data_IF_729354311554
#
_entry.id   IF_729354311554
#
_cell.length_a   1.000
_cell.length_b   1.000
_cell.length_c   1.000
_cell.angle_alpha   90.00
_cell.angle_beta   90.00
_cell.angle_gamma   90.00
#
_symmetry.space_group_name_H-M   'P 1'
#
loop_
_entity.id
_entity.type
_entity.pdbx_description
1 polymer ?
#
# COMPACT_ATOMS: atom_id res chain seq x y z
N UNK A 1 22.41 -18.06 -36.41
CA UNK A 1 21.81 -18.91 -35.09
C UNK A 1 22.29 -18.13 -33.84
N UNK A 2 22.67 -17.46 -33.63
CA UNK A 2 23.52 -17.06 -32.50
C UNK A 2 22.91 -15.74 -31.71
N UNK A 3 22.06 -14.73 -32.33
CA UNK A 3 21.44 -14.09 -32.42
C UNK A 3 20.03 -14.33 -31.14
N UNK A 4 19.46 -15.00 -31.67
CA UNK A 4 17.90 -15.79 -30.99
C UNK A 4 18.52 -16.08 -29.68
N UNK A 5 19.76 -17.27 -29.40
CA UNK A 5 19.96 -17.55 -27.88
C UNK A 5 20.77 -16.41 -27.34
N UNK A 6 21.37 -15.67 -27.82
CA UNK A 6 21.78 -14.67 -27.12
C UNK A 6 20.19 -13.78 -25.92
N UNK A 7 18.93 -13.15 -27.11
CA UNK A 7 18.14 -12.69 -26.70
C UNK A 7 17.49 -14.03 -25.42
N UNK A 8 17.59 -15.27 -25.83
CA UNK A 8 16.59 -15.80 -24.71
C UNK A 8 17.71 -16.45 -23.13
N UNK A 9 18.84 -15.98 -24.22
CA UNK A 9 19.87 -16.18 -22.40
C UNK A 9 19.26 -15.06 -21.88
N UNK A 10 19.35 -13.61 -21.85
CA UNK A 10 19.10 -12.38 -21.60
C UNK A 10 17.59 -12.52 -20.77
N UNK A 11 16.84 -12.99 -21.15
CA UNK A 11 15.35 -13.15 -20.84
C UNK A 11 15.44 -13.91 -19.73
N UNK A 12 16.19 -15.42 -19.68
CA UNK A 12 16.31 -15.95 -18.34
C UNK A 12 17.01 -15.60 -17.70
N UNK A 13 17.97 -15.31 -17.50
CA UNK A 13 18.40 -13.92 -16.36
C UNK A 13 17.86 -12.82 -15.62
N UNK A 14 17.16 -12.92 -16.31
CA UNK A 14 16.11 -11.31 -16.11
C UNK A 14 15.43 -11.88 -15.18
N UNK A 15 14.75 -13.24 -15.67
CA UNK A 15 13.70 -14.11 -14.87
C UNK A 15 14.30 -14.40 -13.67
N UNK A 16 15.28 -15.13 -13.57
CA UNK A 16 15.86 -15.72 -12.77
C UNK A 16 16.10 -14.74 -11.31
N UNK A 17 16.35 -13.31 -11.45
CA UNK A 17 16.80 -12.14 -10.86
C UNK A 17 15.40 -11.60 -10.22
N UNK A 18 14.39 -12.11 -10.83
CA UNK A 18 13.48 -11.31 -10.61
C UNK A 18 12.54 -12.73 -9.65
N UNK A 19 12.52 -13.54 -9.87
CA UNK A 19 12.62 -15.28 -8.39
C UNK A 19 12.70 -15.10 -7.70
N UNK A 20 14.51 -14.99 -7.69
CA UNK A 20 14.99 -14.31 -6.42
C UNK A 20 15.01 -13.11 -5.51
N UNK A 21 14.76 -11.97 -6.37
CA UNK A 21 14.02 -11.26 -5.57
C UNK A 21 12.79 -11.30 -4.94
N UNK A 22 11.34 -11.76 -5.33
CA UNK A 22 9.96 -11.98 -4.91
C UNK A 22 10.78 -13.07 -3.63
N UNK A 23 11.03 -14.47 -4.02
CA UNK A 23 11.43 -15.17 -2.91
C UNK A 23 12.16 -14.08 -1.69
N UNK A 24 13.28 -13.83 -1.54
CA UNK A 24 13.97 -12.87 -0.69
C UNK A 24 12.83 -11.98 0.08
N UNK A 25 11.99 -11.08 -0.68
CA UNK A 25 10.99 -10.66 -0.45
C UNK A 25 9.88 -11.16 0.89
N UNK A 26 9.83 -12.50 0.24
CA UNK A 26 8.45 -13.52 0.68
C UNK A 26 9.43 -14.12 2.29
N UNK A 27 10.45 -14.21 2.16
CA UNK A 27 11.30 -14.52 3.20
C UNK A 27 11.13 -13.51 4.41
N UNK A 28 12.03 -12.51 3.96
CA UNK A 28 11.51 -11.01 4.94
C UNK A 28 10.43 -11.09 5.52
N UNK A 29 8.86 -10.90 4.70
CA UNK A 29 8.00 -10.84 5.57
C UNK A 29 7.33 -12.03 6.09
N UNK A 30 7.93 -13.08 5.85
CA UNK A 30 7.66 -14.48 6.77
C UNK A 30 8.17 -14.25 8.04
N UNK A 31 9.75 -14.01 8.05
CA UNK A 31 10.17 -13.86 9.16
C UNK A 31 10.37 -12.80 10.17
N UNK A 32 9.58 -11.77 9.83
CA UNK A 32 9.16 -10.25 10.03
C UNK A 32 7.47 -10.89 10.85
N UNK A 33 6.50 -11.50 10.34
CA UNK A 33 5.33 -12.08 10.88
C UNK A 33 5.32 -12.94 12.03
N UNK A 34 6.61 -13.73 11.79
CA UNK A 34 6.61 -15.29 12.80
C UNK A 34 7.08 -14.04 14.54
N UNK A 35 8.31 -13.36 13.61
CA UNK A 35 8.74 -12.42 14.96
C UNK A 35 7.79 -11.64 15.65
N UNK A 36 7.01 -11.00 15.12
CA UNK A 36 5.93 -10.24 15.90
C UNK A 36 4.90 -10.96 16.40
N UNK A 37 4.32 -12.16 15.94
CA UNK A 37 3.41 -13.25 16.45
C UNK A 37 3.88 -14.06 17.41
N UNK A 38 5.29 -14.27 17.52
CA UNK A 38 5.26 -14.82 19.01
C UNK A 38 4.88 -14.40 19.99
N UNK A 39 5.48 -13.27 20.25
CA UNK A 39 5.38 -12.47 21.63
C UNK A 39 3.99 -12.74 21.80
N UNK A 40 2.97 -12.11 21.02
CA UNK A 40 1.49 -12.24 21.50
C UNK A 40 1.18 -13.26 21.62
N UNK A 41 1.34 -15.23 21.13
CA UNK A 41 0.92 -15.86 21.08
C UNK A 41 1.76 -16.58 22.78
N UNK A 42 3.01 -16.28 23.04
CA UNK A 42 3.34 -16.22 24.37
C UNK A 42 2.58 -15.74 25.74
N UNK A 43 2.54 -14.57 25.24
CA UNK A 43 1.23 -13.93 26.46
C UNK A 43 -0.12 -14.39 26.67
N UNK A 44 -0.67 -14.84 25.64
CA UNK A 44 -1.99 -15.64 25.18
C UNK A 44 -1.85 -16.30 25.99
N UNK A 45 -1.35 -17.65 25.86
CA UNK A 45 -0.72 -18.98 26.40
C UNK A 45 -0.71 -18.65 27.75
N UNK A 46 0.13 -17.74 28.73
CA UNK A 46 0.37 -17.36 29.62
C UNK A 46 -0.78 -16.62 30.14
N UNK A 47 -1.27 -15.93 29.86
CA UNK A 47 -3.19 -15.10 30.04
C UNK A 47 -3.71 -16.59 30.85
N UNK A 48 -3.87 -16.80 29.77
CA UNK A 48 -4.70 -18.38 29.65
C UNK A 48 -4.35 -19.39 31.17
N UNK A 49 -2.84 -19.97 31.03
CA UNK A 49 -2.38 -20.35 31.91
C UNK A 49 -2.58 -20.02 33.46
N UNK A 50 -2.38 -18.71 33.58
CA UNK A 50 -2.70 -17.91 34.77
C UNK A 50 -3.81 -17.86 35.50
N UNK A 51 -4.68 -17.90 34.59
CA UNK A 51 -6.49 -17.17 34.66
C UNK A 51 -6.97 -17.54 35.77
N UNK A 52 -6.68 -18.41 36.50
CA UNK A 52 -7.53 -19.40 37.56
C UNK A 52 -6.22 -18.52 38.95
N UNK A 53 -5.45 -17.91 38.20
CA UNK A 53 -4.58 -17.06 39.56
C UNK A 53 -5.29 -15.67 39.62
N UNK A 54 -5.73 -14.99 38.68
CA UNK A 54 -6.37 -13.84 38.46
C UNK A 54 -6.67 -13.04 39.61
N UNK A 55 -7.57 -13.76 40.57
CA UNK A 55 -8.06 -13.47 41.73
C UNK A 55 -7.54 -12.91 42.28
N UNK A 56 -5.94 -13.14 42.73
CA UNK A 56 -4.47 -12.66 43.14
C UNK A 56 -3.25 -11.96 42.73
N UNK A 57 -3.66 -11.09 41.16
CA UNK A 57 -2.77 -10.73 41.02
C UNK A 57 -2.87 -9.39 41.23
N UNK A 58 -1.58 -8.91 41.29
CA UNK A 58 -1.21 -7.32 41.88
C UNK A 58 -1.89 -6.35 40.52
N UNK A 59 -2.38 -5.33 41.03
CA UNK A 59 -2.74 -4.09 39.91
C UNK A 59 -1.66 -3.75 38.63
N UNK A 60 -0.91 -3.91 39.57
CA UNK A 60 0.74 -3.71 38.26
C UNK A 60 0.86 -4.48 37.41
N UNK A 61 0.35 -5.62 37.71
CA UNK A 61 0.73 -6.98 36.99
C UNK A 61 0.12 -7.07 35.64
N UNK A 62 -1.60 -6.44 36.20
CA UNK A 62 -2.24 -6.65 35.04
C UNK A 62 -2.41 -5.55 34.20
N UNK A 63 -1.89 -4.16 34.88
CA UNK A 63 -1.14 -2.96 33.91
C UNK A 63 -0.11 -3.25 33.32
N UNK A 64 0.73 -4.17 33.37
CA UNK A 64 1.85 -4.75 32.19
C UNK A 64 1.23 -5.23 31.24
N UNK A 65 0.22 -6.53 31.71
CA UNK A 65 -0.45 -7.78 30.91
C UNK A 65 -1.05 -6.89 29.74
N UNK A 66 -1.61 -6.11 30.01
CA UNK A 66 -2.73 -5.32 28.95
C UNK A 66 -1.78 -4.22 28.62
N UNK A 67 -0.83 -4.05 28.73
CA UNK A 67 -0.16 -3.03 27.76
C UNK A 67 0.53 -3.54 26.88
N UNK A 68 1.35 -4.34 27.36
CA UNK A 68 1.94 -5.78 26.42
C UNK A 68 1.21 -6.20 25.56
N UNK A 69 -0.24 -6.54 25.79
CA UNK A 69 -1.26 -6.94 24.92
C UNK A 69 -1.36 -6.03 23.61
N UNK A 70 -1.72 -4.81 24.04
CA UNK A 70 -2.28 -3.74 23.06
C UNK A 70 -0.67 -3.11 22.11
N UNK A 71 0.35 -3.59 22.95
CA UNK A 71 1.99 -3.33 21.83
C UNK A 71 1.60 -4.06 21.06
N UNK A 72 1.82 -5.67 21.39
CA UNK A 72 1.82 -6.65 20.52
C UNK A 72 0.51 -6.60 19.29
N UNK A 73 -0.61 -5.93 19.34
CA UNK A 73 -1.26 -6.05 18.61
C UNK A 73 -1.56 -4.67 17.60
N UNK A 74 -0.11 -3.35 18.22
CA UNK A 74 0.23 -2.28 17.43
C UNK A 74 1.29 -2.86 16.25
N UNK A 75 1.94 -3.79 17.03
CA UNK A 75 3.13 -4.51 16.32
C UNK A 75 2.56 -5.08 15.04
N UNK A 76 1.16 -6.20 15.19
CA UNK A 76 0.74 -6.77 14.03
C UNK A 76 0.03 -6.15 13.29
N UNK A 77 -0.75 -5.05 13.72
CA UNK A 77 -1.30 -3.79 13.05
C UNK A 77 -0.42 -3.19 11.74
N UNK A 78 0.95 -2.76 11.79
CA UNK A 78 2.52 -2.39 10.97
C UNK A 78 2.39 -3.39 10.32
N UNK A 79 2.48 -4.79 10.35
CA UNK A 79 2.41 -6.10 9.45
C UNK A 79 2.38 -5.45 7.91
N UNK A 80 0.88 -5.25 8.19
CA UNK A 80 0.27 -4.66 7.18
C UNK A 80 0.97 -3.81 5.98
N UNK A 81 1.70 -2.66 7.05
CA UNK A 81 1.79 -1.40 6.45
C UNK A 81 3.43 -1.97 5.64
N UNK A 82 4.10 -2.77 6.91
CA UNK A 82 5.38 -3.82 6.14
C UNK A 82 5.66 -3.78 4.97
N UNK A 83 4.72 -4.61 4.66
CA UNK A 83 4.21 -5.81 3.37
C UNK A 83 4.67 -4.78 2.36
N UNK A 84 3.75 -2.85 2.55
CA UNK A 84 3.90 -2.20 1.11
C UNK A 84 5.02 -1.87 1.45
N UNK A 85 5.86 -1.65 2.42
CA UNK A 85 7.41 -1.26 2.74
C UNK A 85 8.15 -2.33 1.73
N UNK A 86 8.21 -3.20 1.79
CA UNK A 86 9.32 -4.24 1.51
C UNK A 86 8.73 -4.21 -0.16
N UNK A 87 7.70 -4.45 -0.36
CA UNK A 87 6.95 -4.49 -1.62
C UNK A 87 7.74 -3.24 -2.75
N UNK A 88 7.26 -2.10 -2.32
CA UNK A 88 7.88 -0.43 -2.87
C UNK A 88 9.58 -0.30 -2.40
N UNK A 89 9.85 -0.89 -1.25
CA UNK A 89 11.82 -0.94 -1.47
C UNK A 89 12.24 -1.91 -2.54
N UNK A 90 11.72 -3.00 -2.37
CA UNK A 90 12.49 -4.49 -3.33
C UNK A 90 11.98 -4.09 -4.63
N UNK A 91 10.80 -3.88 -5.39
CA UNK A 91 10.66 -3.79 -6.37
C UNK A 91 10.76 -2.21 -6.90
N UNK A 92 12.30 -1.84 -8.45
CA UNK A 92 11.82 -0.90 -9.40
C UNK A 92 10.28 -0.76 -9.90
N UNK A 93 10.19 -1.67 -10.56
CA UNK A 93 8.73 -1.84 -10.71
C UNK A 93 7.85 -1.61 -10.59
N UNK A 94 7.38 -1.97 -9.21
CA UNK A 94 5.99 -1.80 -8.31
C UNK A 94 6.21 -0.10 -7.56
N UNK A 95 7.35 0.68 -7.68
CA UNK A 95 7.49 1.62 -7.75
C UNK A 95 7.37 2.89 -8.89
N UNK A 96 7.79 2.23 -10.15
CA UNK A 96 7.32 2.82 -11.42
C UNK A 96 5.35 2.18 -11.83
N UNK A 97 5.02 1.30 -11.22
CA UNK A 97 3.27 0.98 -11.31
C UNK A 97 2.78 1.90 -10.41
N UNK A 98 3.38 1.97 -9.35
CA UNK A 98 2.34 3.13 -7.93
C UNK A 98 2.38 4.29 -8.56
N UNK A 99 4.13 4.73 -9.25
CA UNK A 99 4.19 5.91 -9.90
C UNK A 99 2.93 6.65 -10.90
N UNK A 100 2.88 6.03 -11.68
CA UNK A 100 2.18 5.88 -13.20
C UNK A 100 0.33 5.81 -12.44
N UNK A 101 0.28 4.81 -11.60
CA UNK A 101 -1.02 5.20 -11.17
C UNK A 101 -1.63 6.32 -10.89
N UNK A 102 -0.86 6.45 -9.75
CA UNK A 102 -1.16 7.67 -9.37
C UNK A 102 -1.17 8.78 -9.62
N UNK A 103 -0.41 9.06 -10.77
CA UNK A 103 -0.51 10.48 -11.60
C UNK A 103 -1.90 10.09 -12.82
N UNK A 104 -1.98 9.09 -12.96
CA UNK A 104 -3.39 8.88 -13.75
C UNK A 104 -4.26 9.41 -12.85
N UNK A 105 -4.23 9.10 -11.50
CA UNK A 105 -5.09 9.15 -10.56
C UNK A 105 -5.85 11.18 -9.93
N UNK A 106 -4.56 11.61 -10.55
CA UNK A 106 -4.39 13.35 -9.87
C UNK A 106 -4.18 13.56 -11.79
N UNK A 107 -4.06 13.01 -12.77
CA UNK A 107 -4.66 13.91 -14.32
C UNK A 107 -6.52 13.38 -14.29
N UNK A 108 -6.61 12.79 -13.54
CA UNK A 108 -7.84 12.48 -13.56
C UNK A 108 -8.89 13.34 -13.16
N UNK A 109 -8.41 13.71 -11.59
CA UNK A 109 -9.00 14.90 -10.95
C UNK A 109 -8.60 16.43 -11.63
N UNK A 110 -7.89 16.43 -12.15
CA UNK A 110 -7.51 18.18 -12.81
C UNK A 110 -8.45 17.80 -14.04
N UNK A 111 -8.56 16.67 -15.12
CA UNK A 111 -9.11 16.69 -16.26
C UNK A 111 -11.09 17.02 -15.75
N UNK A 112 -11.33 16.42 -14.86
CA UNK A 112 -12.86 17.24 -13.88
C UNK A 112 -13.31 18.06 -13.71
N UNK A 113 -12.08 19.14 -13.21
CA UNK A 113 -11.86 20.40 -12.90
C UNK A 113 -12.29 20.89 -14.31
N UNK A 114 -11.66 20.94 -15.59
CA UNK A 114 -11.74 21.87 -16.31
C UNK A 114 -13.10 21.14 -17.26
N UNK A 115 -13.34 20.16 -17.06
CA UNK A 115 -14.86 20.14 -17.76
C UNK A 115 -15.79 21.03 -17.09
N UNK A 116 -15.89 20.93 -15.66
CA UNK A 116 -17.04 21.82 -14.86
C UNK A 116 -16.62 23.41 -15.45
N UNK A 117 -15.74 23.64 -16.09
CA UNK A 117 -15.14 25.31 -16.53
C UNK A 117 -15.81 25.22 -18.25
N UNK A 118 -15.40 24.20 -18.56
CA UNK A 118 -15.84 24.81 -20.04
C UNK A 118 -17.16 24.18 -20.30
N UNK A 119 -18.32 24.12 -19.44
CA UNK A 119 -19.58 23.89 -20.01
C UNK A 119 -20.56 25.25 -18.79
N UNK A 120 -19.48 26.70 -19.45
CA UNK A 120 -20.37 28.16 -19.35
C UNK A 120 -20.66 28.16 -20.70
N UNK A 121 -21.75 28.18 -21.64
CA UNK A 121 -22.20 28.70 -22.91
C UNK A 121 -22.02 30.00 -23.17
N UNK A 122 -21.01 30.15 -23.58
CA UNK A 122 -20.42 31.83 -24.42
C UNK A 122 -21.47 31.44 -25.53
N UNK A 123 -22.57 31.57 -25.20
CA UNK A 123 -23.77 31.50 -26.73
C UNK A 123 -24.65 32.39 -26.93
N UNK A 124 -24.26 33.52 -26.16
CA UNK A 124 -25.68 34.56 -25.60
C UNK A 124 -25.08 35.87 -25.98
N UNK A 125 -24.44 36.36 -26.64
CA UNK A 125 -23.64 37.88 -26.94
C UNK A 125 -23.31 38.15 -28.45
N UNK A 126 -23.86 37.72 -29.66
CA UNK A 126 -23.78 38.01 -30.83
C UNK A 126 -25.00 37.67 -31.93
N UNK A 127 -26.19 38.64 -31.26
CA UNK A 127 -27.72 38.67 -31.97
C UNK A 127 -28.26 39.56 -31.50
N UNK A 128 -27.43 40.85 -31.50
CA UNK A 128 -28.13 42.14 -31.65
C UNK A 128 -27.30 42.73 -32.15
N UNK A 129 -27.40 42.92 -33.63
CA UNK A 129 -26.69 44.14 -34.72
C UNK A 129 -27.47 43.72 -36.14
N UNK A 130 -28.35 42.70 -36.22
CA UNK A 130 -28.82 42.86 -37.70
C UNK A 130 -30.47 43.06 -37.35
N UNK A 131 -31.10 44.85 -37.17
CA UNK A 131 -32.22 45.08 -37.40
C UNK A 131 -32.05 46.35 -37.01
N UNK A 132 -31.78 47.55 -38.47
CA UNK A 132 -31.93 48.79 -38.05
C UNK A 132 -31.47 49.33 -39.30
N UNK A 133 -32.06 49.58 -40.63
CA UNK A 133 -32.08 50.44 -41.53
C UNK A 133 -33.13 50.03 -42.61
N UNK A 134 -34.51 50.55 -42.13
CA UNK A 134 -35.76 50.85 -42.79
C UNK A 134 -35.26 52.56 -43.59
N UNK A 135 -34.93 52.86 -44.85
CA UNK A 135 -35.46 53.94 -45.29
C UNK A 135 -34.82 53.64 -46.78
#
# INVERSE_FOLDING_TARGET
>A
MTIANAQQQSVRTRLSIWEQQITRMMIIQTVLIISCTMPRCILMIYTIATFNQGTMKSLNRIYIETLLDQLTECIMGLDFASSFYIFCLSSSRFRQTIKTSLKRFFKLGNNQVTSINISRPTAALTVINTHGRQN
#
